data_IF_462641428913
#
_entry.id   IF_462641428913
#
_cell.length_a   1.000
_cell.length_b   1.000
_cell.length_c   1.000
_cell.angle_alpha   90.00
_cell.angle_beta   90.00
_cell.angle_gamma   90.00
#
_symmetry.space_group_name_H-M   'P 1'
#
loop_
_entity.id
_entity.type
_entity.pdbx_description
1 polymer ?
#
# COMPACT_ATOMS: atom_id res chain seq x y z
N UNK A 1 -4.77 15.97 10.35
CA UNK A 1 -5.29 17.20 10.38
C UNK A 1 -4.31 17.88 9.29
N UNK A 2 -4.16 17.51 8.18
CA UNK A 2 -3.26 17.80 7.05
C UNK A 2 -4.28 17.98 5.72
N UNK A 3 -4.30 19.18 4.84
CA UNK A 3 -5.24 19.39 4.00
C UNK A 3 -4.31 20.02 2.77
N UNK A 4 -4.02 19.96 1.44
CA UNK A 4 -3.60 20.27 0.59
C UNK A 4 -4.68 20.71 -0.56
N UNK A 5 -4.21 21.83 -1.14
CA UNK A 5 -5.04 21.66 -2.34
C UNK A 5 -4.47 21.34 -3.76
N UNK A 6 -2.62 21.56 -3.62
CA UNK A 6 -1.98 21.06 -4.43
C UNK A 6 -2.11 18.90 -4.70
N UNK A 7 -2.06 18.91 -3.13
CA UNK A 7 -2.11 17.40 -3.58
C UNK A 7 -3.54 16.83 -3.79
N UNK A 8 -4.19 17.55 -3.19
CA UNK A 8 -5.91 16.97 -4.01
C UNK A 8 -5.64 17.06 -5.35
N UNK A 9 -5.35 18.80 -5.83
CA UNK A 9 -5.45 18.45 -7.48
C UNK A 9 -4.37 17.28 -8.41
N UNK A 10 -3.76 16.67 -7.50
CA UNK A 10 -2.97 15.99 -8.05
C UNK A 10 -3.30 14.31 -8.19
N UNK A 11 -3.86 14.13 -6.64
CA UNK A 11 -4.21 12.72 -6.55
C UNK A 11 -5.77 13.19 -7.34
N UNK A 12 -6.87 13.93 -7.94
CA UNK A 12 -7.58 14.08 -8.67
C UNK A 12 -7.03 13.50 -10.14
N UNK A 13 -6.22 14.03 -10.69
CA UNK A 13 -5.62 13.51 -11.79
C UNK A 13 -5.01 12.11 -11.64
N UNK A 14 -4.62 11.63 -10.70
CA UNK A 14 -4.64 10.12 -10.66
C UNK A 14 -5.20 9.23 -10.85
N UNK A 15 -6.53 9.99 -10.21
CA UNK A 15 -7.97 8.99 -10.39
C UNK A 15 -8.40 8.82 -11.55
N UNK A 16 -7.86 10.09 -12.57
CA UNK A 16 -8.88 10.01 -13.86
C UNK A 16 -7.06 9.38 -14.85
N UNK A 17 -6.56 8.86 -14.63
CA UNK A 17 -5.18 8.91 -15.63
C UNK A 17 -5.40 7.15 -15.91
N UNK A 18 -5.81 6.50 -16.95
CA UNK A 18 -5.82 5.34 -17.45
C UNK A 18 -4.36 4.91 -17.65
N UNK A 19 -4.04 5.69 -18.45
CA UNK A 19 -2.19 5.24 -18.64
C UNK A 19 -1.15 4.89 -17.51
N UNK A 20 -0.99 3.28 -17.14
CA UNK A 20 -0.27 2.94 -15.98
C UNK A 20 1.25 3.80 -15.69
N UNK A 21 1.81 3.63 -17.29
CA UNK A 21 3.05 4.78 -17.18
C UNK A 21 3.05 6.31 -16.11
N UNK A 22 2.23 6.66 -17.42
CA UNK A 22 1.42 8.19 -16.89
C UNK A 22 1.21 8.62 -15.51
N UNK A 23 0.68 7.43 -14.79
CA UNK A 23 -0.29 7.10 -13.41
C UNK A 23 0.85 6.87 -12.61
N UNK A 24 2.19 6.07 -12.64
CA UNK A 24 3.56 6.27 -11.86
C UNK A 24 4.01 7.21 -11.94
N UNK A 25 4.05 8.06 -13.16
CA UNK A 25 4.82 9.31 -12.78
C UNK A 25 4.12 10.44 -11.69
N UNK A 26 2.88 10.34 -11.76
CA UNK A 26 2.09 11.23 -10.87
C UNK A 26 2.22 11.12 -9.45
N UNK A 27 1.83 9.45 -9.65
CA UNK A 27 2.45 9.35 -7.98
C UNK A 27 3.76 9.33 -7.18
N UNK A 28 4.80 9.11 -8.32
CA UNK A 28 5.80 9.34 -7.82
C UNK A 28 5.96 11.56 -7.23
N UNK A 29 5.59 11.94 -8.12
CA UNK A 29 4.90 13.40 -7.46
C UNK A 29 4.40 13.66 -6.56
N UNK A 30 3.42 12.74 -6.25
CA UNK A 30 2.16 13.05 -5.02
C UNK A 30 3.48 12.36 -3.74
N UNK A 31 4.13 11.59 -3.84
CA UNK A 31 4.99 11.09 -2.89
C UNK A 31 6.25 11.78 -2.44
N UNK A 32 6.45 12.37 -3.84
CA UNK A 32 7.50 13.66 -3.44
C UNK A 32 7.00 14.74 -2.64
N UNK A 33 5.80 15.18 -2.69
CA UNK A 33 5.09 16.15 -2.51
C UNK A 33 4.51 16.02 -0.95
N UNK A 34 4.13 14.76 -0.39
CA UNK A 34 4.06 14.91 1.05
C UNK A 34 5.26 14.26 1.63
N UNK A 35 6.36 13.72 0.80
CA UNK A 35 7.52 13.92 1.42
C UNK A 35 8.18 15.07 2.06
N UNK A 36 8.13 16.76 1.19
CA UNK A 36 8.63 17.76 1.50
C UNK A 36 7.54 18.40 2.39
N UNK A 37 6.49 18.15 2.49
CA UNK A 37 5.55 18.83 3.11
C UNK A 37 5.65 18.05 4.56
N UNK A 38 6.10 16.97 4.77
CA UNK A 38 6.41 16.68 6.53
C UNK A 38 5.11 15.74 7.03
N UNK A 39 4.35 15.47 5.87
CA UNK A 39 2.88 15.09 6.80
C UNK A 39 3.11 14.03 7.79
N UNK A 40 4.34 13.39 7.58
CA UNK A 40 4.29 11.73 8.30
C UNK A 40 5.75 11.66 8.87
N UNK A 41 6.35 11.08 9.63
CA UNK A 41 7.88 10.37 9.61
C UNK A 41 7.89 9.31 9.39
N UNK A 42 7.93 8.92 7.77
CA UNK A 42 8.15 7.29 7.18
C UNK A 42 9.49 6.72 7.79
N UNK A 43 9.07 5.91 8.18
CA UNK A 43 10.05 4.91 9.03
C UNK A 43 10.28 3.84 8.63
N UNK A 44 10.21 2.93 8.09
CA UNK A 44 9.98 1.57 7.44
C UNK A 44 8.51 1.00 7.06
N UNK A 45 8.67 -0.28 6.22
CA UNK A 45 7.48 -0.74 5.78
C UNK A 45 7.64 -1.84 6.45
N UNK A 46 6.70 -2.28 7.41
CA UNK A 46 6.28 -4.19 8.49
C UNK A 46 6.90 -5.39 6.98
N UNK A 47 7.18 -6.20 7.44
CA UNK A 47 7.00 -7.51 6.76
C UNK A 47 6.70 -8.23 7.58
N UNK A 48 6.16 -9.24 6.97
CA UNK A 48 5.23 -10.25 6.81
C UNK A 48 5.44 -11.45 7.87
N UNK A 49 6.15 -11.23 8.87
CA UNK A 49 7.21 -12.41 9.60
C UNK A 49 5.64 -13.46 10.10
N UNK A 50 5.93 -14.48 10.02
CA UNK A 50 4.36 -15.04 11.03
C UNK A 50 5.44 -16.84 10.96
N UNK A 51 4.56 -17.03 12.01
CA UNK A 51 4.82 -18.43 12.74
C UNK A 51 3.73 -19.30 12.10
N UNK A 52 3.58 -20.23 11.89
CA UNK A 52 2.02 -21.24 11.27
C UNK A 52 2.30 -22.65 11.86
N UNK A 53 1.66 -23.28 12.12
CA UNK A 53 1.70 -24.75 12.19
C UNK A 53 1.76 -25.32 10.86
N UNK A 54 2.30 -26.67 11.37
CA UNK A 54 2.93 -27.50 10.07
C UNK A 54 1.30 -28.45 9.22
N UNK A 55 0.46 -28.63 10.09
CA UNK A 55 -0.63 -28.90 9.90
C UNK A 55 -1.70 -27.99 9.41
N UNK A 56 -1.20 -27.00 8.86
CA UNK A 56 -2.29 -25.70 8.54
C UNK A 56 -2.04 -25.12 7.22
N UNK A 57 -2.87 -25.55 6.53
CA UNK A 57 -2.72 -25.24 4.91
C UNK A 57 -3.45 -24.21 4.47
N UNK A 58 -2.71 -23.75 3.24
CA UNK A 58 -3.38 -22.16 2.74
C UNK A 58 -2.74 -21.39 3.50
N UNK A 59 -1.73 -21.44 4.31
CA UNK A 59 -0.91 -19.75 4.49
C UNK A 59 -0.49 -19.11 3.38
N UNK A 60 -0.27 -17.58 2.95
CA UNK A 60 -0.22 -17.38 2.28
C UNK A 60 1.58 -16.78 2.34
N UNK A 61 2.03 -17.70 1.29
CA UNK A 61 3.43 -16.60 1.43
C UNK A 61 4.07 -15.27 1.17
N UNK A 62 3.01 -14.83 0.03
CA UNK A 62 2.83 -13.37 0.46
C UNK A 62 1.72 -12.11 1.09
N UNK A 63 1.62 -11.28 1.70
CA UNK A 63 1.06 -10.58 2.38
C UNK A 63 0.56 -9.29 1.34
N UNK A 64 0.06 -9.19 0.09
CA UNK A 64 -0.66 -7.84 -0.41
C UNK A 64 -1.47 -6.94 0.27
N UNK A 65 -2.17 -7.56 0.85
CA UNK A 65 -2.89 -6.57 2.07
C UNK A 65 -2.62 -7.18 3.79
N UNK A 66 -2.75 -5.87 4.44
CA UNK A 66 -2.76 -5.80 5.72
C UNK A 66 -3.85 -6.80 6.25
N UNK A 67 -3.89 -7.94 6.00
CA UNK A 67 -5.13 -9.24 6.50
C UNK A 67 -4.54 -10.56 6.67
N UNK A 68 -5.59 -11.42 7.46
CA UNK A 68 -5.01 -12.71 7.09
C UNK A 68 -6.57 -12.98 6.63
N UNK A 69 -6.51 -13.80 5.22
CA UNK A 69 -7.51 -14.20 4.63
C UNK A 69 -7.58 -15.34 5.06
N UNK A 70 -8.71 -15.86 5.85
CA UNK A 70 -8.85 -17.39 6.36
C UNK A 70 -9.97 -18.14 5.70
N UNK A 71 -10.75 -17.69 4.27
CA UNK A 71 -11.48 -18.68 3.57
C UNK A 71 -10.59 -19.35 2.83
N UNK A 72 -9.09 -19.22 2.70
CA UNK A 72 -8.18 -20.03 1.73
C UNK A 72 -7.49 -21.20 3.03
N UNK A 73 -7.54 -21.01 4.51
CA UNK A 73 -7.28 -21.90 5.23
C UNK A 73 -7.49 -23.60 5.91
N UNK A 74 -7.31 -24.16 5.67
CA UNK A 74 -8.04 -25.80 6.65
C UNK A 74 -6.84 -26.46 7.13
N UNK A 75 -7.42 -27.13 7.57
CA UNK A 75 -6.67 -28.44 8.56
C UNK A 75 -6.61 -29.60 8.22
N UNK A 76 -5.36 -30.67 7.89
CA UNK A 76 -5.90 -31.74 7.80
C UNK A 76 -5.90 -32.44 9.26
#
# INVERSE_FOLDING_TARGET
NYESAAFNKLWAQINSTADATQRHKLMAEAQRLVADDAVAAYLYQPTGLTIASARLKGVPKEMPISANDLSTLSWN
#
